data_IF_492490832024
#
_entry.id   IF_492490832024
#
_cell.length_a   1.000
_cell.length_b   1.000
_cell.length_c   1.000
_cell.angle_alpha   90.00
_cell.angle_beta   90.00
_cell.angle_gamma   90.00
#
_symmetry.space_group_name_H-M   'P 1'
#
loop_
_entity.id
_entity.type
_entity.pdbx_description
1 polymer ?
#
# COMPACT_ATOMS: atom_id res chain seq x y z
N UNK A 1 -20.49 8.98 -37.59
CA UNK A 1 -21.84 9.08 -37.02
C UNK A 1 -21.60 10.37 -35.67
N UNK A 2 -22.35 11.48 -36.28
CA UNK A 2 -21.92 12.36 -35.12
C UNK A 2 -23.08 12.38 -33.64
N UNK A 3 -22.21 12.34 -32.28
CA UNK A 3 -22.64 12.28 -31.43
C UNK A 3 -22.99 14.18 -30.93
N UNK A 4 -24.14 14.24 -31.78
CA UNK A 4 -24.91 15.25 -30.76
C UNK A 4 -25.47 15.14 -30.15
N UNK A 5 -25.89 15.52 -28.80
CA UNK A 5 -27.12 15.48 -28.12
C UNK A 5 -27.07 14.27 -26.62
N UNK A 6 -25.74 14.56 -25.54
CA UNK A 6 -26.33 13.90 -24.27
C UNK A 6 -27.01 14.83 -23.63
N UNK A 7 -28.39 14.55 -23.46
CA UNK A 7 -29.30 14.92 -22.65
C UNK A 7 -28.86 15.07 -21.17
N UNK A 8 -29.14 16.12 -20.54
CA UNK A 8 -29.15 16.83 -18.88
C UNK A 8 -30.09 15.55 -18.58
N UNK A 9 -29.44 13.88 -18.01
CA UNK A 9 -29.99 12.80 -17.43
C UNK A 9 -28.69 13.17 -16.37
N UNK A 10 -29.55 13.09 -15.46
CA UNK A 10 -28.84 13.54 -13.75
C UNK A 10 -28.88 11.77 -13.41
N UNK A 11 -26.93 12.24 -13.68
CA UNK A 11 -26.25 11.04 -13.06
C UNK A 11 -26.75 10.89 -11.76
N UNK A 12 -26.96 9.17 -12.05
CA UNK A 12 -27.30 8.52 -10.75
C UNK A 12 -26.12 7.84 -9.98
N UNK A 13 -26.13 7.90 -8.23
CA UNK A 13 -25.51 7.59 -7.41
C UNK A 13 -24.85 5.85 -7.77
N UNK A 14 -24.30 5.42 -7.97
CA UNK A 14 -24.29 3.80 -7.59
C UNK A 14 -23.03 3.68 -6.71
N UNK A 15 -23.08 2.56 -6.31
CA UNK A 15 -21.98 1.71 -5.17
C UNK A 15 -21.68 0.79 -6.03
N UNK A 16 -19.88 1.16 -6.53
CA UNK A 16 -19.07 0.29 -6.68
C UNK A 16 -18.71 -0.35 -5.57
N UNK A 17 -18.90 -1.37 -5.07
CA UNK A 17 -18.17 -2.64 -4.43
C UNK A 17 -17.95 -3.86 -4.89
N UNK A 18 -16.47 -3.40 -5.28
CA UNK A 18 -15.71 -4.89 -5.90
C UNK A 18 -14.21 -3.97 -6.33
N UNK A 19 -13.62 -4.28 -7.38
CA UNK A 19 -12.65 -4.05 -7.73
C UNK A 19 -12.51 -3.36 -8.97
N UNK A 20 -11.34 -2.41 -9.39
CA UNK A 20 -11.39 -1.27 -10.81
C UNK A 20 -10.19 -2.07 -11.22
N UNK A 21 -10.11 -2.41 -12.57
CA UNK A 21 -8.97 -2.57 -13.01
C UNK A 21 -8.60 -1.22 -13.97
N UNK A 22 -7.56 -1.10 -13.72
CA UNK A 22 -6.88 0.35 -14.65
C UNK A 22 -6.06 0.62 -14.96
N UNK A 23 -5.97 0.90 -16.38
CA UNK A 23 -4.93 1.30 -17.29
C UNK A 23 -4.86 3.37 -17.47
N UNK A 24 -3.54 3.65 -16.85
CA UNK A 24 -3.49 5.12 -16.96
C UNK A 24 -2.09 4.74 -18.31
N UNK A 25 -2.80 5.38 -20.09
CA UNK A 25 -1.42 4.76 -21.12
C UNK A 25 -1.00 6.05 -21.30
N UNK A 26 -1.65 7.09 -21.90
CA UNK A 26 -0.98 8.11 -22.05
C UNK A 26 -1.66 9.24 -22.75
N UNK A 27 -1.36 10.62 -22.60
CA UNK A 27 -1.90 11.93 -22.97
C UNK A 27 -1.31 12.52 -24.39
N UNK A 28 -2.10 12.77 -25.06
CA UNK A 28 -1.79 13.73 -26.43
C UNK A 28 -1.53 15.17 -26.37
N UNK A 29 -1.37 16.10 -26.60
CA UNK A 29 -1.22 17.87 -26.92
C UNK A 29 -1.69 18.09 -25.81
N UNK A 30 -1.25 17.99 -24.35
CA UNK A 30 -1.10 18.78 -23.29
C UNK A 30 -1.02 20.09 -23.93
N UNK A 31 -1.63 21.43 -22.78
CA UNK A 31 -1.18 22.41 -22.59
C UNK A 31 0.01 22.57 -21.84
N UNK A 32 1.03 23.52 -22.16
CA UNK A 32 1.78 23.79 -21.20
C UNK A 32 1.67 24.61 -20.25
N UNK A 33 1.71 24.73 -18.72
CA UNK A 33 1.23 25.24 -17.64
C UNK A 33 2.69 25.47 -16.82
N UNK A 34 3.76 25.64 -16.83
CA UNK A 34 5.31 25.56 -16.36
C UNK A 34 5.08 27.51 -16.34
N UNK A 35 5.16 28.02 -15.60
CA UNK A 35 5.21 29.42 -15.38
C UNK A 35 6.90 29.67 -15.50
N UNK A 36 7.97 29.28 -15.26
CA UNK A 36 9.43 30.01 -15.56
C UNK A 36 10.00 29.55 -16.76
N UNK A 37 8.86 29.33 -18.16
CA UNK A 37 8.99 29.30 -19.14
C UNK A 37 10.02 31.08 -19.47
N UNK A 38 9.86 31.89 -18.80
CA UNK A 38 10.99 33.38 -18.74
C UNK A 38 12.02 32.75 -18.55
N UNK A 39 12.35 32.33 -17.64
CA UNK A 39 13.85 31.51 -17.21
C UNK A 39 14.61 30.61 -17.72
N UNK A 40 13.72 29.60 -18.11
CA UNK A 40 14.46 27.73 -18.69
C UNK A 40 13.77 28.12 -19.98
N UNK A 41 14.67 28.79 -21.75
CA UNK A 41 14.25 28.20 -22.76
C UNK A 41 13.98 26.50 -22.68
N UNK A 42 12.54 26.31 -22.94
CA UNK A 42 12.59 24.94 -23.04
C UNK A 42 12.05 23.88 -22.46
N UNK A 43 11.13 24.68 -20.84
CA UNK A 43 10.42 24.09 -19.59
C UNK A 43 8.81 23.87 -20.34
N UNK A 44 8.66 22.56 -20.18
CA UNK A 44 7.12 22.16 -20.60
C UNK A 44 6.90 21.37 -18.98
N UNK A 45 5.11 21.09 -19.07
CA UNK A 45 4.50 20.56 -18.00
C UNK A 45 5.16 19.49 -17.84
N UNK A 46 5.21 18.98 -16.31
CA UNK A 46 5.54 17.73 -15.78
C UNK A 46 4.33 16.79 -15.50
N UNK A 47 3.73 16.20 -16.24
CA UNK A 47 2.37 15.65 -16.09
C UNK A 47 2.44 14.24 -15.34
N UNK A 48 1.05 14.10 -14.59
CA UNK A 48 0.26 12.96 -13.47
C UNK A 48 -0.66 13.08 -13.36
N UNK A 49 -1.40 11.75 -13.68
CA UNK A 49 -2.80 11.22 -13.29
C UNK A 49 -3.31 11.35 -12.16
N UNK A 50 -4.25 11.85 -11.47
CA UNK A 50 -4.75 11.36 -10.00
C UNK A 50 -6.20 10.79 -10.62
N UNK A 51 -6.27 9.48 -10.14
CA UNK A 51 -7.48 8.87 -10.40
C UNK A 51 -8.47 8.65 -8.96
N UNK A 52 -9.78 9.27 -8.92
CA UNK A 52 -10.42 9.31 -7.76
C UNK A 52 -12.01 8.95 -7.92
N UNK A 53 -12.45 8.44 -6.87
CA UNK A 53 -13.93 8.45 -6.94
C UNK A 53 -14.19 8.95 -5.62
N UNK A 54 -15.49 9.14 -5.38
CA UNK A 54 -15.87 10.29 -4.38
C UNK A 54 -15.19 10.77 -3.89
N UNK A 55 -14.45 11.16 -4.26
CA UNK A 55 -13.22 12.40 -4.12
C UNK A 55 -12.18 11.78 -3.38
N UNK A 56 -12.35 10.58 -3.08
CA UNK A 56 -11.11 9.66 -2.47
C UNK A 56 -9.93 9.22 -3.71
N UNK A 57 -8.85 9.38 -3.44
CA UNK A 57 -7.47 9.51 -4.62
C UNK A 57 -7.57 7.22 -4.39
N UNK A 58 -7.81 6.84 -5.32
CA UNK A 58 -7.21 5.76 -5.28
C UNK A 58 -6.47 4.93 -6.45
N UNK A 59 -5.61 6.49 -6.58
CA UNK A 59 -4.31 5.34 -8.14
C UNK A 59 -3.52 7.15 -8.29
N UNK A 60 -2.63 7.48 -8.66
CA UNK A 60 -1.43 8.38 -8.72
C UNK A 60 -0.56 7.56 -9.66
N UNK A 61 -0.44 8.35 -10.99
CA UNK A 61 0.97 8.09 -11.68
C UNK A 61 2.39 8.39 -11.63
N UNK A 62 3.41 8.27 -11.76
CA UNK A 62 4.28 9.50 -12.08
C UNK A 62 4.34 10.35 -12.86
N UNK A 63 4.93 11.24 -12.02
CA UNK A 63 4.88 12.17 -12.66
C UNK A 63 5.99 12.27 -13.92
N UNK A 64 5.70 12.45 -15.21
CA UNK A 64 6.99 12.05 -16.23
C UNK A 64 7.55 13.95 -16.44
N UNK A 65 8.75 14.13 -16.57
CA UNK A 65 9.00 15.39 -16.65
C UNK A 65 9.71 15.60 -18.06
N UNK A 66 8.94 17.26 -18.19
CA UNK A 66 8.94 18.02 -19.35
C UNK A 66 8.42 17.02 -20.75
N UNK A 67 7.35 16.69 -21.04
CA UNK A 67 6.41 16.07 -21.93
C UNK A 67 4.95 16.43 -22.14
N UNK A 68 4.24 16.97 -22.85
CA UNK A 68 3.23 17.27 -23.60
C UNK A 68 2.50 16.01 -24.05
N UNK A 69 3.20 15.12 -24.19
CA UNK A 69 2.73 13.64 -24.69
C UNK A 69 3.13 12.53 -24.00
N UNK A 70 3.21 12.51 -22.65
CA UNK A 70 3.19 11.62 -21.90
C UNK A 70 3.08 9.91 -21.93
N UNK A 71 3.97 9.17 -21.35
CA UNK A 71 3.33 7.75 -21.61
C UNK A 71 3.75 6.92 -20.53
N UNK A 72 2.71 6.55 -19.78
CA UNK A 72 2.85 5.88 -18.51
C UNK A 72 2.48 4.88 -18.50
N UNK A 73 1.51 4.05 -19.02
CA UNK A 73 1.03 2.78 -19.31
C UNK A 73 1.42 1.77 -17.64
N UNK A 74 0.54 3.19 -16.92
CA UNK A 74 0.50 2.67 -15.31
C UNK A 74 -1.15 1.46 -15.13
N UNK A 75 -0.49 0.50 -14.16
CA UNK A 75 -1.94 -0.39 -14.36
C UNK A 75 -1.99 -0.06 -12.44
N UNK A 76 -3.45 0.15 -12.16
CA UNK A 76 -3.97 -0.09 -10.94
C UNK A 76 -5.19 -1.17 -10.90
N UNK A 77 -4.94 -1.70 -9.74
CA UNK A 77 -5.92 -2.68 -9.40
C UNK A 77 -6.47 -2.59 -7.95
N UNK A 78 -7.45 -1.61 -8.07
CA UNK A 78 -7.76 -0.96 -6.58
C UNK A 78 -9.40 -1.68 -6.09
N UNK A 79 -9.24 -2.43 -5.08
CA UNK A 79 -11.00 -2.82 -4.20
C UNK A 79 -11.13 -1.39 -3.73
N UNK A 80 -12.69 -1.05 -3.92
CA UNK A 80 -13.36 0.16 -4.17
C UNK A 80 -14.70 -0.27 -3.39
N UNK A 81 -15.78 0.24 -2.62
CA UNK A 81 -16.38 0.44 -1.85
C UNK A 81 -17.11 1.84 -1.74
N UNK A 82 -17.27 2.77 -2.89
CA UNK A 82 -18.07 3.96 -2.93
C UNK A 82 -18.98 4.02 -3.33
N UNK A 83 -19.89 4.93 -3.53
CA UNK A 83 -21.10 6.02 -3.62
C UNK A 83 -20.79 6.83 -4.96
N UNK A 84 -20.91 6.50 -6.16
CA UNK A 84 -20.45 7.35 -7.22
C UNK A 84 -21.10 7.85 -8.07
N UNK A 85 -21.00 8.88 -8.89
CA UNK A 85 -21.98 8.70 -10.23
C UNK A 85 -20.61 9.20 -11.12
N UNK A 86 -19.37 9.34 -10.85
CA UNK A 86 -18.45 9.25 -11.93
C UNK A 86 -16.92 8.84 -10.86
N UNK A 87 -15.90 8.13 -11.76
CA UNK A 87 -14.86 7.98 -11.66
C UNK A 87 -13.93 9.15 -12.02
N UNK A 88 -12.94 9.81 -11.51
CA UNK A 88 -12.51 10.70 -12.32
C UNK A 88 -11.13 10.95 -12.66
N UNK A 89 -10.13 11.18 -13.87
CA UNK A 89 -8.79 11.06 -14.03
C UNK A 89 -8.56 12.52 -13.94
N UNK A 90 -7.97 13.19 -12.71
CA UNK A 90 -7.57 14.26 -13.11
C UNK A 90 -6.15 14.45 -13.36
N UNK A 91 -5.63 15.30 -14.69
CA UNK A 91 -4.47 15.80 -15.03
C UNK A 91 -3.82 17.19 -14.10
N UNK A 92 -3.02 16.70 -14.05
CA UNK A 92 -2.17 17.71 -12.78
C UNK A 92 -0.64 18.01 -13.97
N UNK A 93 -0.05 19.33 -13.61
CA UNK A 93 1.17 19.82 -13.67
C UNK A 93 1.84 19.76 -12.28
N UNK A 94 2.85 19.09 -12.21
CA UNK A 94 3.77 19.04 -11.01
C UNK A 94 4.63 20.31 -10.80
N UNK A 95 4.54 21.42 -10.08
CA UNK A 95 5.60 22.40 -10.20
C UNK A 95 6.62 22.03 -8.74
N UNK A 96 7.01 23.28 -8.66
CA UNK A 96 7.95 23.05 -7.38
C UNK A 96 7.80 23.71 -5.90
N UNK A 97 6.30 24.24 -6.59
CA UNK A 97 5.41 25.11 -5.35
C UNK A 97 4.09 24.51 -5.30
N UNK A 98 3.79 23.39 -5.73
CA UNK A 98 2.56 22.42 -6.25
C UNK A 98 2.07 22.19 -7.13
N UNK A 99 0.84 21.24 -7.11
CA UNK A 99 0.35 20.64 -8.43
C UNK A 99 -0.62 21.94 -8.95
N UNK A 100 -1.23 21.85 -10.41
CA UNK A 100 -1.91 22.40 -10.57
C UNK A 100 -3.01 21.66 -11.78
N UNK A 101 -4.18 21.45 -11.70
CA UNK A 101 -5.13 20.73 -12.98
C UNK A 101 -4.66 21.33 -13.78
N UNK A 102 -4.56 20.59 -15.03
CA UNK A 102 -4.83 20.66 -16.56
C UNK A 102 -6.43 20.78 -17.04
N UNK A 103 -7.33 19.64 -16.31
CA UNK A 103 -8.37 19.17 -16.55
C UNK A 103 -8.51 17.55 -15.89
N UNK A 104 -9.64 17.14 -16.31
CA UNK A 104 -10.48 15.77 -16.15
C UNK A 104 -11.33 15.11 -17.03
N UNK A 105 -11.13 13.91 -17.02
CA UNK A 105 -11.67 12.94 -17.92
C UNK A 105 -12.68 11.95 -16.50
N UNK A 106 -13.85 12.28 -17.14
CA UNK A 106 -14.53 11.62 -15.93
C UNK A 106 -15.92 10.56 -16.90
N UNK A 107 -15.32 9.67 -16.30
CA UNK A 107 -16.25 8.28 -16.37
C UNK A 107 -17.45 7.56 -15.37
N UNK A 108 -18.54 7.59 -16.11
CA UNK A 108 -20.02 7.41 -15.41
C UNK A 108 -20.08 6.06 -15.06
N UNK A 109 -20.47 6.15 -13.60
CA UNK A 109 -20.13 4.50 -12.51
C UNK A 109 -20.84 3.57 -13.40
N UNK A 110 -22.61 4.37 -13.64
CA UNK A 110 -23.39 3.38 -14.27
C UNK A 110 -22.97 2.24 -15.20
N UNK A 111 -22.02 3.37 -16.30
CA UNK A 111 -21.43 2.72 -17.66
C UNK A 111 -20.19 1.43 -16.98
N UNK A 112 -19.68 1.73 -16.09
CA UNK A 112 -18.50 0.42 -15.41
C UNK A 112 -20.02 -0.80 -15.02
N UNK A 113 -20.86 -0.23 -14.37
CA UNK A 113 -21.51 -1.08 -14.02
C UNK A 113 -22.38 -2.64 -15.02
N UNK A 114 -21.92 -2.16 -16.33
CA UNK A 114 -22.32 -3.17 -16.99
C UNK A 114 -21.00 -4.31 -17.12
N UNK A 115 -19.65 -4.34 -16.43
CA UNK A 115 -18.64 -5.06 -16.21
C UNK A 115 -18.14 -5.27 -17.46
N UNK A 116 -18.31 -4.33 -18.85
CA UNK A 116 -17.85 -3.96 -19.96
C UNK A 116 -16.33 -3.51 -19.94
N UNK A 117 -15.30 -3.67 -20.29
CA UNK A 117 -13.89 -2.62 -20.83
C UNK A 117 -14.33 -1.78 -21.21
N UNK A 118 -14.25 -0.79 -20.50
CA UNK A 118 -14.09 1.05 -21.44
C UNK A 118 -12.65 0.88 -21.41
N UNK A 119 -12.86 1.60 -22.72
CA UNK A 119 -10.99 1.61 -23.12
C UNK A 119 -11.44 2.72 -24.43
N UNK A 120 -10.45 3.70 -24.87
CA UNK A 120 -10.31 4.64 -25.73
C UNK A 120 -9.87 5.76 -25.10
N UNK A 121 -9.70 6.64 -26.25
CA UNK A 121 -9.21 8.13 -26.07
C UNK A 121 -10.39 9.29 -25.52
N UNK A 122 -10.29 9.54 -24.56
CA UNK A 122 -11.07 10.54 -24.41
C UNK A 122 -10.88 12.00 -23.76
N UNK A 123 -11.36 12.99 -24.31
CA UNK A 123 -10.86 14.27 -24.19
C UNK A 123 -10.80 14.65 -22.91
N UNK A 124 -10.07 15.73 -22.51
CA UNK A 124 -9.65 15.89 -21.45
C UNK A 124 -10.41 17.87 -21.37
N UNK A 125 -11.58 17.82 -20.51
CA UNK A 125 -12.12 18.67 -19.87
C UNK A 125 -11.69 19.67 -18.89
N UNK A 126 -11.99 20.78 -19.25
CA UNK A 126 -11.56 21.77 -17.99
C UNK A 126 -12.78 22.08 -16.79
N UNK A 127 -12.55 22.95 -16.34
CA UNK A 127 -13.43 22.91 -15.13
C UNK A 127 -14.51 23.67 -15.64
N UNK A 128 -14.75 24.52 -17.03
CA UNK A 128 -16.05 24.44 -17.57
C UNK A 128 -16.74 23.45 -18.44
N UNK A 129 -16.53 21.90 -18.14
CA UNK A 129 -16.46 21.14 -19.41
C UNK A 129 -16.21 21.10 -20.49
N UNK A 130 -14.90 22.16 -21.11
CA UNK A 130 -14.96 22.10 -22.50
C UNK A 130 -13.98 21.83 -22.38
N UNK A 131 -13.11 21.01 -23.87
CA UNK A 131 -11.92 20.72 -24.14
C UNK A 131 -10.63 21.81 -23.80
N UNK A 132 -10.04 21.01 -22.76
CA UNK A 132 -8.86 21.83 -22.23
C UNK A 132 -7.53 22.79 -23.28
N UNK A 133 -8.07 22.28 -24.51
CA UNK A 133 -6.98 22.16 -25.79
C UNK A 133 -7.23 21.77 -26.57
N UNK A 134 -7.00 22.13 -28.06
CA UNK A 134 -7.61 21.03 -28.99
C UNK A 134 -6.42 20.28 -29.45
N UNK A 135 -7.53 18.71 -29.58
CA UNK A 135 -6.54 17.22 -29.75
C UNK A 135 -6.39 17.11 -27.95
N UNK A 136 -6.39 17.63 -27.05
CA UNK A 136 -5.74 17.19 -26.33
C UNK A 136 -6.57 15.84 -25.51
N UNK A 137 -5.99 14.67 -25.47
CA UNK A 137 -6.90 13.77 -24.82
C UNK A 137 -6.07 12.82 -23.69
N UNK A 138 -6.84 11.87 -23.02
CA UNK A 138 -6.04 10.91 -22.08
C UNK A 138 -6.70 9.73 -22.92
N UNK A 139 -5.65 8.60 -22.97
CA UNK A 139 -5.52 7.61 -23.34
C UNK A 139 -5.82 6.65 -21.80
N UNK A 140 -6.55 5.64 -21.71
CA UNK A 140 -7.06 4.93 -20.23
C UNK A 140 -8.18 3.95 -20.99
N UNK A 141 -7.65 2.69 -20.20
CA UNK A 141 -8.85 1.81 -19.87
C UNK A 141 -9.35 1.40 -18.50
N UNK A 142 -10.58 0.85 -18.40
CA UNK A 142 -11.33 1.03 -16.91
C UNK A 142 -12.16 -0.75 -17.16
N UNK A 143 -12.23 -1.09 -16.18
CA UNK A 143 -13.34 -2.36 -15.94
C UNK A 143 -13.21 -2.20 -14.43
N UNK A 144 -14.79 -2.62 -13.71
CA UNK A 144 -15.40 -2.88 -12.72
C UNK A 144 -15.48 -4.39 -12.85
N UNK A 145 -15.02 -4.82 -11.55
CA UNK A 145 -15.65 -6.07 -11.37
C UNK A 145 -16.05 -6.57 -9.90
N UNK A 146 -17.85 -6.06 -9.85
CA UNK A 146 -17.92 -6.85 -8.33
C UNK A 146 -17.92 -7.84 -7.93
N UNK A 147 -18.08 -7.55 -6.35
CA UNK A 147 -17.70 -8.49 -5.27
C UNK A 147 -18.48 -9.64 -5.47
N UNK A 148 -19.45 -9.79 -5.58
CA UNK A 148 -19.97 -11.17 -6.13
C UNK A 148 -19.70 -11.88 -7.26
N UNK A 149 -18.89 -11.48 -8.05
CA UNK A 149 -18.36 -12.21 -9.26
C UNK A 149 -16.68 -12.81 -8.47
N UNK A 150 -16.26 -11.99 -7.34
CA UNK A 150 -15.13 -12.64 -7.21
C UNK A 150 -15.00 -14.16 -6.25
N UNK A 151 -14.50 -15.08 -6.80
CA UNK A 151 -14.55 -16.33 -6.30
C UNK A 151 -13.87 -16.62 -4.59
N UNK A 152 -12.98 -15.38 -4.52
CA UNK A 152 -11.59 -15.26 -3.33
C UNK A 152 -12.58 -14.85 -2.20
N UNK A 153 -13.80 -13.91 -2.06
CA UNK A 153 -14.48 -13.50 -1.55
C UNK A 153 -15.90 -15.11 -0.96
N UNK A 154 -16.60 -15.76 -1.64
CA UNK A 154 -17.76 -16.28 -1.27
C UNK A 154 -17.14 -17.75 -0.59
N UNK A 155 -16.15 -18.04 -0.83
CA UNK A 155 -16.07 -19.56 0.26
C UNK A 155 -15.20 -19.81 1.41
N UNK A 156 -14.50 -18.29 1.85
CA UNK A 156 -13.78 -18.26 2.36
C UNK A 156 -11.76 -18.88 2.02
N UNK A 157 -11.90 -19.56 3.14
CA UNK A 157 -10.16 -19.78 2.92
C UNK A 157 -10.17 -20.85 1.43
N UNK A 158 -11.37 -21.96 1.62
CA UNK A 158 -11.35 -23.33 0.60
C UNK A 158 -9.93 -24.58 0.88
N UNK A 159 -10.50 -24.90 -0.07
CA UNK A 159 -9.45 -26.26 -0.32
C UNK A 159 -8.03 -25.53 -0.71
N UNK A 160 -8.34 -24.65 -1.85
CA UNK A 160 -7.28 -24.52 -2.58
C UNK A 160 -6.79 -22.83 -2.32
N UNK A 161 -6.30 -22.83 -1.41
CA UNK A 161 -5.90 -21.26 -0.97
C UNK A 161 -4.45 -20.86 -1.35
N UNK A 162 -4.66 -19.84 -2.73
CA UNK A 162 -3.50 -19.53 -3.03
C UNK A 162 -3.10 -18.55 -2.37
N UNK A 163 -2.80 -18.18 -1.42
CA UNK A 163 -2.94 -16.12 -0.67
C UNK A 163 -3.49 -15.08 -1.39
N UNK A 164 -3.20 -13.94 -0.31
CA UNK A 164 -3.75 -13.05 -1.17
C UNK A 164 -3.15 -12.30 -2.52
N UNK A 165 -3.52 -11.56 -3.27
CA UNK A 165 -2.90 -11.99 -4.64
C UNK A 165 -2.15 -10.36 -4.95
N UNK A 166 -1.45 -10.05 -5.73
CA UNK A 166 -1.06 -8.87 -5.73
C UNK A 166 -0.20 -8.22 -4.62
N UNK A 167 0.59 -9.26 -3.49
CA UNK A 167 1.67 -9.26 -2.55
C UNK A 167 3.18 -9.05 -3.02
N UNK A 168 3.72 -8.35 -2.04
CA UNK A 168 4.75 -8.58 -1.87
C UNK A 168 5.69 -9.63 -2.23
N UNK A 169 5.21 -10.49 -0.99
CA UNK A 169 5.62 -11.83 -0.34
C UNK A 169 4.65 -12.63 -0.78
N UNK A 170 4.64 -13.75 -0.99
CA UNK A 170 3.79 -14.96 -1.87
C UNK A 170 3.55 -15.69 -0.49
N UNK A 171 2.37 -16.24 -0.29
CA UNK A 171 1.87 -17.71 0.45
C UNK A 171 3.20 -18.69 0.63
N UNK A 172 3.14 -18.60 2.14
CA UNK A 172 4.69 -19.81 2.22
C UNK A 172 3.92 -21.02 2.83
N UNK A 173 3.82 -21.97 1.97
CA UNK A 173 3.44 -23.52 2.77
C UNK A 173 4.77 -24.12 3.79
N UNK A 174 3.65 -24.33 4.95
CA UNK A 174 4.63 -25.48 5.92
C UNK A 174 5.17 -24.72 7.06
N UNK A 175 4.83 -23.51 6.84
CA UNK A 175 5.06 -22.89 8.31
C UNK A 175 3.85 -23.15 9.67
N UNK A 176 4.92 -22.86 10.75
CA UNK A 176 3.95 -23.28 11.78
C UNK A 176 4.25 -21.67 12.90
N UNK A 177 2.69 -21.62 13.11
CA UNK A 177 2.55 -20.10 13.61
C UNK A 177 2.19 -20.24 15.31
N UNK A 178 2.71 -19.79 16.51
CA UNK A 178 2.52 -19.78 17.74
C UNK A 178 2.00 -18.68 18.02
N UNK A 179 0.92 -18.64 18.22
CA UNK A 179 -0.34 -17.88 19.20
C UNK A 179 0.20 -17.03 19.74
N UNK A 180 0.88 -15.93 20.27
CA UNK A 180 0.46 -15.65 22.18
C UNK A 180 -0.43 -14.50 22.28
N UNK A 181 -1.00 -14.58 23.24
CA UNK A 181 -2.24 -14.17 24.24
C UNK A 181 -1.47 -13.30 25.12
N UNK A 182 -1.26 -11.83 25.30
CA UNK A 182 -0.19 -11.21 26.05
C UNK A 182 1.61 -11.00 25.66
N UNK A 183 2.24 -10.62 26.80
CA UNK A 183 3.78 -11.18 26.69
C UNK A 183 3.59 -12.61 27.51
N UNK A 184 2.81 -12.68 28.48
CA UNK A 184 3.21 -13.56 29.28
C UNK A 184 1.79 -14.43 29.93
N UNK A 185 1.37 -15.47 29.65
CA UNK A 185 0.24 -16.15 30.61
C UNK A 185 0.69 -16.98 31.68
N UNK A 186 0.18 -17.12 33.08
CA UNK A 186 0.20 -18.03 33.67
C UNK A 186 -0.35 -19.52 33.59
N UNK A 187 0.26 -20.51 34.18
CA UNK A 187 -0.45 -21.67 33.56
C UNK A 187 -1.83 -21.88 34.36
N UNK A 188 -2.86 -22.33 34.37
CA UNK A 188 -4.51 -22.63 34.37
C UNK A 188 -5.30 -21.64 34.57
N UNK A 189 -4.92 -20.01 33.91
CA UNK A 189 -5.61 -19.06 34.05
C UNK A 189 -6.44 -18.77 33.29
N UNK A 190 -6.28 -19.26 31.66
CA UNK A 190 -6.99 -19.34 30.40
C UNK A 190 -7.67 -20.44 30.46
N UNK A 191 -8.75 -20.49 29.90
CA UNK A 191 -9.90 -21.18 30.03
C UNK A 191 -9.25 -22.97 28.96
N UNK A 192 -9.50 -23.63 29.10
CA UNK A 192 -9.00 -25.04 28.00
C UNK A 192 -9.99 -24.52 26.54
N UNK A 193 -9.08 -24.85 25.68
CA UNK A 193 -10.00 -24.92 24.39
C UNK A 193 -9.63 -26.33 23.89
N UNK A 194 -11.05 -26.92 23.41
CA UNK A 194 -10.65 -28.33 22.71
C UNK A 194 -10.32 -28.10 21.49
N UNK A 195 -9.30 -28.54 20.68
CA UNK A 195 -9.20 -28.66 19.14
C UNK A 195 -9.84 -30.12 18.37
N UNK A 196 -9.44 -30.28 17.28
CA UNK A 196 -10.02 -31.60 16.59
C UNK A 196 -9.03 -32.50 16.82
N UNK A 197 -9.23 -33.74 16.86
CA UNK A 197 -8.00 -34.67 17.39
C UNK A 197 -8.45 -34.80 18.40
N UNK A 198 -9.36 -34.12 19.08
CA UNK A 198 -9.42 -34.77 20.88
C UNK A 198 -7.67 -33.97 21.82
N UNK A 199 -7.03 -32.76 20.48
CA UNK A 199 -5.90 -32.21 20.96
C UNK A 199 -6.76 -31.23 22.18
N UNK A 200 -5.34 -30.50 23.12
CA UNK A 200 -6.12 -29.16 24.02
C UNK A 200 -4.82 -28.07 23.48
N UNK A 201 -5.36 -27.05 22.94
CA UNK A 201 -4.56 -26.27 22.66
C UNK A 201 -3.96 -25.81 23.99
N UNK A 202 -2.50 -25.60 23.48
CA UNK A 202 -1.08 -24.74 24.67
C UNK A 202 -0.93 -23.23 24.29
N UNK A 203 -1.59 -22.65 25.44
CA UNK A 203 -1.21 -21.45 25.56
C UNK A 203 0.38 -21.26 25.46
N UNK A 204 0.88 -20.16 24.37
CA UNK A 204 2.49 -19.77 24.11
C UNK A 204 2.82 -18.65 25.26
N UNK A 205 3.93 -17.99 25.65
CA UNK A 205 4.03 -17.19 26.34
C UNK A 205 5.55 -16.63 25.61
N UNK A 206 4.86 -16.04 25.29
CA UNK A 206 5.83 -14.53 23.92
C UNK A 206 7.34 -14.32 24.44
N UNK A 207 7.54 -13.79 25.59
CA UNK A 207 8.15 -13.03 26.27
C UNK A 207 9.62 -14.48 26.59
N UNK A 208 8.85 -15.50 27.34
CA UNK A 208 9.95 -16.76 27.65
C UNK A 208 10.37 -17.47 26.14
N UNK A 209 9.66 -17.52 24.95
CA UNK A 209 9.64 -18.12 23.48
C UNK A 209 11.04 -17.12 23.09
N UNK A 210 10.58 -16.02 23.32
CA UNK A 210 11.47 -15.17 22.66
C UNK A 210 12.83 -14.45 23.28
N UNK A 211 13.15 -14.60 25.14
CA UNK A 211 14.36 -14.83 25.46
C UNK A 211 15.03 -16.30 24.90
N UNK A 212 14.19 -17.48 24.85
CA UNK A 212 15.03 -19.01 24.88
C UNK A 212 15.27 -18.81 23.11
N UNK A 213 14.81 -18.31 22.36
CA UNK A 213 14.94 -17.99 20.45
C UNK A 213 16.20 -17.37 20.49
N UNK A 214 16.64 -16.04 21.41
CA UNK A 214 17.81 -14.83 21.37
C UNK A 214 18.57 -15.60 22.04
N UNK A 215 18.51 -16.63 23.30
CA UNK A 215 19.78 -17.48 23.73
C UNK A 215 20.28 -18.25 23.26
N UNK A 216 19.49 -19.31 22.25
CA UNK A 216 19.54 -20.33 21.34
C UNK A 216 20.15 -19.78 19.98
N UNK A 217 20.09 -18.03 19.99
CA UNK A 217 20.66 -17.97 18.04
C UNK A 217 22.17 -18.41 18.08
N UNK A 218 22.91 -18.67 17.24
CA UNK A 218 23.87 -19.18 16.39
C UNK A 218 24.91 -18.24 15.61
N UNK A 219 23.75 -17.62 14.95
CA UNK A 219 24.04 -16.97 13.63
C UNK A 219 23.79 -15.32 13.69
N UNK A 220 22.50 -15.21 13.97
CA UNK A 220 21.66 -13.79 13.46
C UNK A 220 20.46 -13.78 14.27
N UNK A 221 20.91 -12.53 15.29
CA UNK A 221 19.65 -11.74 15.80
C UNK A 221 19.21 -10.71 15.21
N UNK A 222 18.45 -10.36 14.51
CA UNK A 222 17.45 -9.25 13.70
C UNK A 222 16.13 -9.22 15.14
N UNK A 223 16.24 -7.52 15.39
CA UNK A 223 15.33 -6.78 16.03
C UNK A 223 15.22 -5.45 15.46
N UNK A 224 13.71 -5.54 15.16
CA UNK A 224 13.40 -4.03 14.92
C UNK A 224 11.98 -3.85 15.89
N UNK A 225 11.99 -2.68 16.07
CA UNK A 225 10.81 -1.76 16.92
C UNK A 225 10.85 -0.39 16.82
N UNK A 226 9.27 -0.02 17.08
CA UNK A 226 9.32 1.41 17.22
C UNK A 226 9.80 1.75 18.13
N UNK A 227 10.03 1.10 19.65
CA UNK A 227 10.83 1.51 20.50
C UNK A 227 11.64 -0.07 20.98
N UNK A 228 13.17 0.17 21.23
CA UNK A 228 13.27 -0.84 22.27
C UNK A 228 13.96 -0.49 23.71
N UNK A 229 13.28 -1.04 24.69
CA UNK A 229 14.17 -0.69 25.94
C UNK A 229 14.98 -1.45 26.26
N UNK A 230 16.24 -1.80 26.24
CA UNK A 230 17.01 -2.73 26.75
C UNK A 230 17.65 -2.97 27.77
N UNK A 231 16.86 -2.39 28.97
CA UNK A 231 16.85 -2.49 30.89
C UNK A 231 15.68 -3.80 30.35
N UNK A 232 14.73 -4.10 29.66
CA UNK A 232 13.43 -4.44 30.28
C UNK A 232 14.41 -6.10 30.41
N UNK A 233 12.77 -6.57 31.84
CA UNK A 233 13.34 -8.12 31.65
C UNK A 233 12.15 -8.88 30.64
N UNK A 234 12.54 -9.89 29.90
CA UNK A 234 11.71 -10.56 29.62
C UNK A 234 10.83 -11.47 30.17
N UNK A 235 12.15 -12.18 30.63
CA UNK A 235 11.40 -13.52 31.91
C UNK A 235 11.52 -12.87 33.43
N UNK A 236 10.40 -12.92 33.94
CA UNK A 236 10.11 -12.26 35.37
C UNK A 236 9.83 -13.28 36.63
N UNK A 237 9.63 -14.81 36.56
CA UNK A 237 9.42 -15.70 37.91
C UNK A 237 10.32 -15.57 38.51
N UNK A 238 11.55 -15.19 38.25
CA UNK A 238 13.07 -15.48 39.30
C UNK A 238 13.32 -14.99 40.40
N UNK A 239 13.13 -13.44 40.58
CA UNK A 239 13.79 -12.52 41.45
C UNK A 239 14.92 -12.25 40.95
N UNK A 240 16.11 -12.77 40.22
CA UNK A 240 17.32 -12.39 40.07
C UNK A 240 17.10 -11.32 39.31
N UNK A 241 17.56 -9.88 39.92
CA UNK A 241 17.79 -9.09 38.80
C UNK A 241 18.31 -8.80 37.74
N UNK A 242 19.03 -9.42 37.31
CA UNK A 242 20.28 -9.86 36.40
C UNK A 242 19.74 -10.67 35.36
N UNK A 243 19.01 -11.89 35.60
CA UNK A 243 18.54 -12.98 34.39
C UNK A 243 17.44 -12.48 33.86
N UNK A 244 16.98 -12.53 32.55
CA UNK A 244 16.59 -11.86 31.68
C UNK A 244 16.11 -10.78 31.01
N UNK A 245 17.14 -10.08 31.50
CA UNK A 245 17.52 -8.38 31.00
C UNK A 245 18.04 -8.61 29.24
N UNK A 246 17.23 -7.77 28.38
CA UNK A 246 17.21 -8.20 26.95
C UNK A 246 18.80 -7.48 26.45
N UNK A 247 19.05 -5.86 26.98
CA UNK A 247 20.40 -5.94 26.53
C UNK A 247 21.83 -6.95 27.45
N UNK A 248 21.42 -7.71 28.54
CA UNK A 248 22.59 -8.26 28.73
C UNK A 248 22.29 -9.62 27.74
N UNK A 249 21.18 -10.33 27.52
CA UNK A 249 21.38 -11.69 26.73
C UNK A 249 21.84 -10.98 25.16
N UNK A 250 21.78 -9.95 24.98
CA UNK A 250 21.73 -9.84 22.86
C UNK A 250 23.39 -9.38 23.41
N UNK A 251 24.39 -9.10 24.61
CA UNK A 251 25.77 -8.43 24.58
C UNK A 251 26.14 -9.95 24.59
N UNK A 252 25.69 -11.39 25.31
CA UNK A 252 26.30 -12.17 25.30
C UNK A 252 26.71 -12.86 23.70
N UNK A 253 25.73 -12.81 22.91
CA UNK A 253 25.77 -13.44 21.91
C UNK A 253 26.09 -12.52 20.93
N UNK A 254 26.87 -11.42 20.69
CA UNK A 254 27.52 -10.25 19.99
C UNK A 254 28.27 -10.59 18.93
N UNK A 255 28.23 -11.66 18.48
CA UNK A 255 29.33 -11.94 17.23
C UNK A 255 28.51 -11.30 15.86
N UNK A 256 27.71 -11.40 15.51
CA UNK A 256 26.40 -10.51 14.46
C UNK A 256 25.00 -10.44 14.97
N UNK A 257 25.22 -9.31 15.62
CA UNK A 257 23.98 -8.27 16.34
C UNK A 257 23.59 -7.90 15.31
N UNK A 258 22.24 -7.54 14.61
CA UNK A 258 22.27 -6.05 13.69
C UNK A 258 20.81 -5.96 14.53
N UNK A 259 20.80 -4.73 15.21
CA UNK A 259 19.85 -3.72 15.37
C UNK A 259 19.36 -2.45 14.81
N UNK A 260 18.38 -2.65 14.13
CA UNK A 260 17.75 -1.55 13.36
C UNK A 260 16.77 -1.17 14.28
N UNK A 261 17.00 -0.08 14.31
CA UNK A 261 16.11 1.00 15.06
C UNK A 261 15.05 2.39 13.72
N UNK A 262 14.09 1.95 13.64
CA UNK A 262 13.47 2.47 12.97
C UNK A 262 12.77 4.18 13.44
N UNK A 263 13.15 5.37 13.90
CA UNK A 263 12.82 6.94 14.37
C UNK A 263 11.66 6.98 13.28
N UNK A 264 10.87 7.69 13.82
CA UNK A 264 9.51 9.01 13.19
C UNK A 264 9.66 10.21 14.25
N UNK A 265 10.51 10.95 13.33
CA UNK A 265 10.09 12.29 14.15
C UNK A 265 11.51 12.98 14.99
N UNK A 266 12.20 13.97 14.46
CA UNK A 266 12.70 14.51 15.02
C UNK A 266 14.38 14.42 15.72
N UNK A 267 15.57 14.83 15.28
CA UNK A 267 16.78 15.26 15.17
C UNK A 267 17.41 14.42 16.85
N UNK A 268 18.02 13.10 17.00
CA UNK A 268 19.31 13.43 17.10
C UNK A 268 19.85 11.69 17.09
N UNK A 269 21.18 11.73 16.37
CA UNK A 269 21.15 10.31 15.92
C UNK A 269 22.96 10.05 17.05
N UNK A 270 23.02 8.88 18.14
CA UNK A 270 24.05 8.07 18.61
C UNK A 270 23.84 6.76 18.48
N UNK A 271 23.85 6.40 17.53
CA UNK A 271 24.30 4.81 17.83
C UNK A 271 25.71 4.20 17.21
N UNK A 272 26.49 4.24 18.16
CA UNK A 272 28.23 4.05 17.90
C UNK A 272 27.86 2.23 18.47
N UNK A 273 28.46 1.69 17.15
CA UNK A 273 29.42 0.72 17.98
C UNK A 273 29.94 -0.32 16.58
N UNK A 274 31.22 0.41 16.33
CA UNK A 274 32.43 -0.14 15.66
C UNK A 274 32.90 -1.44 16.08
N UNK A 275 32.77 -2.87 14.88
CA UNK A 275 33.71 -4.19 15.82
C UNK A 275 34.29 -4.50 14.39
N UNK A 276 35.37 -4.06 14.30
CA UNK A 276 36.40 -4.27 13.28
C UNK A 276 37.63 -5.25 13.97
N UNK A 277 37.39 -6.63 14.12
CA UNK A 277 38.54 -7.24 14.51
C UNK A 277 39.49 -8.12 13.32
N UNK A 278 40.12 -6.90 12.99
CA UNK A 278 41.50 -7.95 11.90
C UNK A 278 41.89 -9.43 12.75
N UNK A 279 41.92 -10.53 12.11
CA UNK A 279 42.91 -11.68 12.43
C UNK A 279 44.46 -11.09 12.04
N UNK A 280 45.15 -11.96 13.11
CA UNK A 280 46.23 -12.13 12.87
C UNK A 280 46.51 -13.23 13.94
#
# INVERSE_FOLDING_TARGET
>A
MSMEGSSNASLRVVLLHGNLDIWVKEAKNLPNMDRFRRYKKNSTSDPYVTVSIADAEIGTTFVIDNDENPVWMQHFYVPVAHHATVVKFVLKDSDRFGSRSIGDVRIPTEELCSGNRIEGLFPILNTSGKPCKKGAVLSLAIQYTPVEMMKIYQMGVGNECEGVPGTYFPLRKGGRVTLYQDAHVEDGTLPRVDLDGGMQYIHGKCWEDMADAIRQAKNLIYITGWSVYHPVRLVRRNNDPTDGVLGICLKKDLKKVLECCYWCGMIELQVTLWGTEHAD
#
